data_IF_721817665374
#
_entry.id   IF_721817665374
#
_cell.length_a   1.000
_cell.length_b   1.000
_cell.length_c   1.000
_cell.angle_alpha   90.00
_cell.angle_beta   90.00
_cell.angle_gamma   90.00
#
_symmetry.space_group_name_H-M   'P 1'
#
loop_
_entity.id
_entity.type
_entity.pdbx_description
1 polymer ?
#
# COMPACT_ATOMS: atom_id res chain seq x y z
N UNK A 1 43.33 -58.77 -15.13
CA UNK A 1 41.77 -59.11 -15.01
C UNK A 1 40.87 -59.19 -13.65
N UNK A 2 39.72 -59.08 -13.72
CA UNK A 2 39.11 -57.75 -14.01
C UNK A 2 39.48 -56.59 -12.85
N UNK A 3 38.34 -55.72 -12.18
CA UNK A 3 37.49 -54.87 -13.00
C UNK A 3 37.74 -53.32 -12.71
N UNK A 4 36.83 -52.60 -13.45
CA UNK A 4 36.72 -51.28 -12.66
C UNK A 4 35.22 -50.72 -12.79
N UNK A 5 34.70 -50.62 -11.64
CA UNK A 5 32.98 -49.99 -11.53
C UNK A 5 32.74 -48.51 -11.22
N UNK A 6 32.34 -47.75 -12.01
CA UNK A 6 32.64 -46.38 -11.82
C UNK A 6 31.59 -46.30 -10.95
N UNK A 7 30.69 -45.74 -9.90
CA UNK A 7 29.59 -45.28 -9.17
C UNK A 7 29.26 -44.05 -9.59
N UNK A 8 28.93 -43.62 -10.85
CA UNK A 8 27.95 -42.81 -10.62
C UNK A 8 26.78 -42.69 -10.82
N UNK A 9 26.25 -42.49 -9.66
CA UNK A 9 24.59 -42.52 -9.08
C UNK A 9 24.25 -41.01 -8.25
N UNK A 10 24.16 -40.02 -9.00
CA UNK A 10 23.53 -38.81 -8.81
C UNK A 10 21.81 -39.31 -8.73
N UNK A 11 21.25 -39.35 -7.92
CA UNK A 11 19.64 -39.52 -7.39
C UNK A 11 19.49 -38.11 -7.19
N UNK A 12 18.75 -37.59 -8.10
CA UNK A 12 17.91 -36.54 -8.16
C UNK A 12 16.74 -36.73 -7.66
N UNK A 13 16.59 -36.02 -5.47
CA UNK A 13 15.37 -36.56 -5.01
C UNK A 13 13.87 -35.85 -5.06
N UNK A 14 13.48 -36.70 -4.98
CA UNK A 14 11.74 -36.83 -5.81
C UNK A 14 11.23 -36.03 -6.35
N UNK A 15 10.99 -35.86 -7.84
CA UNK A 15 9.78 -34.83 -8.53
C UNK A 15 8.67 -34.43 -7.97
N UNK A 16 8.18 -34.91 -7.02
CA UNK A 16 6.76 -34.66 -6.03
C UNK A 16 6.06 -33.54 -5.94
N UNK A 17 6.76 -32.08 -6.57
CA UNK A 17 6.61 -31.06 -5.57
C UNK A 17 7.30 -29.64 -6.47
N UNK A 18 7.10 -30.21 -7.88
CA UNK A 18 7.18 -28.75 -8.79
C UNK A 18 6.34 -28.10 -9.65
N UNK A 19 6.13 -27.08 -9.05
CA UNK A 19 4.58 -26.25 -9.59
C UNK A 19 5.04 -25.52 -11.14
N UNK A 20 5.38 -26.23 -12.07
CA UNK A 20 6.14 -25.66 -13.45
C UNK A 20 5.03 -25.61 -14.36
N UNK A 21 5.23 -25.04 -15.31
CA UNK A 21 4.03 -25.30 -16.41
C UNK A 21 4.79 -25.52 -18.04
N UNK A 22 6.39 -26.00 -18.10
CA UNK A 22 7.02 -26.24 -18.81
C UNK A 22 6.73 -28.41 -18.50
N UNK A 23 6.47 -28.36 -20.34
CA UNK A 23 6.47 -29.85 -20.13
C UNK A 23 7.81 -30.35 -20.26
N UNK A 24 7.60 -31.64 -19.74
CA UNK A 24 8.47 -32.30 -19.28
C UNK A 24 9.66 -33.13 -20.30
N UNK A 25 9.37 -32.59 -21.37
CA UNK A 25 10.23 -33.10 -22.11
C UNK A 25 11.62 -31.95 -22.71
N UNK A 26 10.80 -30.84 -22.60
CA UNK A 26 11.43 -29.29 -22.70
C UNK A 26 12.11 -29.22 -21.12
N UNK A 27 11.69 -30.12 -20.20
CA UNK A 27 12.42 -30.03 -18.46
C UNK A 27 13.57 -30.78 -18.60
N UNK A 28 13.16 -31.64 -19.28
CA UNK A 28 14.42 -32.89 -19.28
C UNK A 28 15.66 -32.01 -19.85
N UNK A 29 15.22 -31.98 -21.22
CA UNK A 29 16.15 -31.10 -21.98
C UNK A 29 17.25 -30.15 -22.11
N UNK A 30 16.54 -29.14 -21.18
CA UNK A 30 17.27 -27.97 -20.58
C UNK A 30 18.12 -28.71 -19.41
N UNK A 31 17.53 -29.23 -18.35
CA UNK A 31 18.39 -29.98 -17.38
C UNK A 31 19.27 -30.80 -17.81
N UNK A 32 19.46 -31.59 -19.14
CA UNK A 32 20.19 -32.60 -18.88
C UNK A 32 21.50 -31.90 -19.96
N UNK A 33 21.48 -30.78 -20.60
CA UNK A 33 22.68 -30.24 -21.25
C UNK A 33 23.35 -29.99 -20.08
N UNK A 34 25.01 -29.96 -20.75
CA UNK A 34 26.22 -29.49 -20.04
C UNK A 34 26.30 -28.21 -19.81
N UNK A 35 25.27 -26.86 -19.81
CA UNK A 35 25.26 -26.23 -19.51
C UNK A 35 25.63 -25.50 -18.05
N UNK A 36 25.88 -24.08 -17.89
CA UNK A 36 26.39 -23.91 -16.58
C UNK A 36 25.00 -23.74 -15.56
N UNK A 37 25.16 -23.88 -14.51
CA UNK A 37 23.89 -23.94 -13.64
C UNK A 37 23.19 -22.74 -13.51
N UNK A 38 23.90 -21.59 -13.94
CA UNK A 38 23.15 -20.21 -14.05
C UNK A 38 22.48 -20.21 -15.39
N UNK A 39 22.76 -20.69 -16.34
CA UNK A 39 22.26 -20.88 -18.04
C UNK A 39 21.39 -21.89 -17.94
N UNK A 40 21.23 -22.78 -16.93
CA UNK A 40 20.46 -23.51 -17.32
C UNK A 40 18.59 -23.39 -15.79
N UNK A 41 19.13 -22.22 -15.43
CA UNK A 41 18.58 -21.54 -14.81
C UNK A 41 17.70 -20.43 -15.33
N UNK A 42 18.43 -19.74 -16.60
CA UNK A 42 18.46 -18.88 -17.05
C UNK A 42 17.17 -19.52 -18.60
N UNK A 43 17.56 -20.46 -18.99
CA UNK A 43 16.97 -21.43 -19.49
C UNK A 43 15.13 -21.68 -19.41
N UNK A 44 15.28 -22.38 -18.23
CA UNK A 44 14.32 -22.82 -17.30
C UNK A 44 13.22 -21.71 -17.06
N UNK A 45 13.46 -20.39 -16.65
CA UNK A 45 13.00 -18.96 -16.68
C UNK A 45 12.37 -19.13 -17.69
N UNK A 46 12.87 -18.91 -18.99
CA UNK A 46 12.70 -18.64 -20.47
C UNK A 46 11.45 -19.46 -20.95
N UNK A 47 11.32 -20.74 -20.68
CA UNK A 47 10.78 -21.97 -20.88
C UNK A 47 9.39 -21.60 -19.88
N UNK A 48 9.45 -21.52 -18.75
CA UNK A 48 8.15 -20.92 -17.92
C UNK A 48 7.59 -19.41 -18.73
N UNK A 49 8.53 -18.65 -19.09
CA UNK A 49 7.92 -17.11 -19.56
C UNK A 49 7.34 -18.11 -20.90
N UNK A 50 7.06 -18.62 -21.83
CA UNK A 50 7.19 -19.37 -22.94
C UNK A 50 5.41 -20.56 -22.82
N UNK A 51 5.32 -20.94 -21.94
CA UNK A 51 4.35 -22.01 -21.24
C UNK A 51 3.62 -21.74 -20.35
N UNK A 52 3.92 -20.60 -20.24
CA UNK A 52 2.86 -19.62 -18.85
C UNK A 52 1.40 -19.67 -19.41
N UNK A 53 0.49 -20.18 -19.02
CA UNK A 53 -0.93 -19.53 -19.24
C UNK A 53 -1.66 -18.52 -19.34
N UNK A 54 -0.90 -17.66 -19.21
CA UNK A 54 -1.19 -15.95 -18.63
C UNK A 54 -0.23 -15.42 -19.29
N UNK A 55 -0.54 -14.14 -20.20
CA UNK A 55 0.30 -13.31 -20.62
C UNK A 55 1.37 -12.52 -19.28
N UNK A 56 2.89 -12.22 -18.94
CA UNK A 56 3.05 -11.18 -18.50
C UNK A 56 2.20 -10.18 -18.24
N UNK A 57 2.07 -9.38 -17.03
CA UNK A 57 1.43 -8.38 -16.61
C UNK A 57 2.83 -7.25 -16.81
N UNK A 58 2.38 -5.92 -17.63
CA UNK A 58 3.42 -5.35 -18.22
C UNK A 58 4.39 -4.62 -16.71
N UNK A 59 3.74 -4.58 -15.98
CA UNK A 59 5.08 -4.29 -15.06
C UNK A 59 5.50 -4.93 -14.12
N UNK A 60 5.38 -6.46 -14.57
CA UNK A 60 5.71 -7.38 -13.80
C UNK A 60 7.45 -7.78 -14.48
N UNK A 61 8.06 -7.96 -13.46
CA UNK A 61 9.45 -7.73 -14.29
C UNK A 61 10.22 -9.53 -14.09
N UNK A 62 9.15 -10.59 -13.60
CA UNK A 62 9.71 -12.21 -13.88
C UNK A 62 8.28 -12.38 -13.81
N UNK A 63 8.11 -13.56 -14.66
CA UNK A 63 7.13 -14.76 -14.12
C UNK A 63 7.23 -15.89 -13.09
N UNK A 64 6.49 -16.06 -12.89
CA UNK A 64 6.85 -17.12 -11.64
C UNK A 64 6.01 -19.02 -11.70
N UNK A 65 6.37 -19.65 -11.30
CA UNK A 65 7.55 -20.05 -10.77
C UNK A 65 8.99 -19.09 -11.23
N UNK A 66 9.72 -18.64 -10.06
CA UNK A 66 10.84 -18.05 -10.87
C UNK A 66 12.34 -18.99 -10.42
N UNK A 67 13.17 -19.46 -11.34
CA UNK A 67 13.90 -20.11 -11.05
C UNK A 67 15.13 -19.64 -10.71
N UNK A 68 16.09 -20.40 -9.61
CA UNK A 68 17.59 -19.71 -9.52
C UNK A 68 18.31 -20.76 -9.53
N UNK A 69 19.75 -20.91 -9.02
CA UNK A 69 20.94 -21.53 -9.03
C UNK A 69 20.69 -21.19 -7.68
N UNK A 70 21.12 -22.82 -7.01
CA UNK A 70 21.17 -22.75 -5.37
C UNK A 70 23.01 -22.46 -5.20
N UNK A 71 23.32 -21.92 -4.01
CA UNK A 71 24.72 -21.09 -4.33
C UNK A 71 25.51 -21.98 -3.30
N UNK A 72 25.55 -23.37 -3.37
CA UNK A 72 25.81 -24.12 -2.59
C UNK A 72 25.87 -25.35 -3.19
N UNK A 73 24.90 -26.29 -3.53
CA UNK A 73 24.56 -27.22 -4.55
C UNK A 73 24.50 -26.84 -6.06
N UNK A 74 24.31 -26.00 -6.15
CA UNK A 74 24.44 -25.15 -8.05
C UNK A 74 22.67 -26.13 -8.35
N UNK A 75 22.30 -26.61 -8.12
CA UNK A 75 20.83 -27.36 -8.25
C UNK A 75 20.06 -26.03 -8.40
N UNK A 76 19.45 -26.03 -9.56
CA UNK A 76 18.52 -24.87 -9.67
C UNK A 76 17.14 -25.29 -8.99
N UNK A 77 16.27 -24.33 -8.51
CA UNK A 77 15.32 -24.78 -7.69
C UNK A 77 14.25 -23.17 -7.83
N UNK A 78 13.09 -23.43 -7.62
CA UNK A 78 11.83 -22.49 -7.59
C UNK A 78 11.93 -21.54 -6.39
N UNK A 79 11.07 -20.45 -7.08
CA UNK A 79 10.86 -19.12 -5.99
C UNK A 79 9.30 -18.98 -6.43
N UNK A 80 8.39 -19.16 -6.05
CA UNK A 80 6.84 -18.71 -6.32
C UNK A 80 6.21 -17.20 -6.18
N UNK A 81 7.40 -16.70 -5.16
CA UNK A 81 7.07 -15.11 -4.91
C UNK A 81 8.57 -14.27 -5.42
N UNK A 82 7.83 -12.67 -5.16
CA UNK A 82 9.28 -12.06 -5.40
C UNK A 82 9.96 -11.63 -4.39
N UNK A 83 9.06 -11.77 -3.36
CA UNK A 83 9.76 -11.99 -2.05
C UNK A 83 10.68 -13.17 -1.85
N UNK A 84 10.41 -14.47 -2.05
CA UNK A 84 11.47 -15.64 -2.14
C UNK A 84 12.40 -14.85 -3.23
N UNK A 85 12.28 -14.74 -4.65
CA UNK A 85 13.00 -14.77 -5.61
C UNK A 85 14.37 -13.54 -5.03
N UNK A 86 13.60 -12.62 -4.36
CA UNK A 86 14.75 -11.74 -3.99
C UNK A 86 15.37 -12.58 -2.29
N UNK A 87 14.50 -12.78 -1.25
CA UNK A 87 15.50 -13.53 -0.38
C UNK A 87 16.12 -15.09 -0.58
N UNK A 88 16.09 -15.74 -1.17
CA UNK A 88 16.05 -16.87 -1.00
C UNK A 88 17.11 -17.47 -1.62
N UNK A 89 18.81 -17.74 -1.22
CA UNK A 89 20.29 -18.06 -2.05
C UNK A 89 20.18 -19.52 -2.44
N UNK A 90 19.38 -20.31 -1.77
CA UNK A 90 19.34 -21.53 -1.75
C UNK A 90 18.23 -22.45 -1.58
N UNK A 91 18.35 -23.87 -2.83
CA UNK A 91 17.33 -24.65 -2.66
C UNK A 91 16.90 -25.10 -1.40
N UNK A 92 16.98 -25.17 -0.61
CA UNK A 92 16.02 -25.67 1.13
C UNK A 92 16.90 -25.29 2.14
N UNK A 93 16.72 -25.80 3.09
CA UNK A 93 17.76 -25.51 4.52
C UNK A 93 18.59 -26.04 4.78
N UNK A 94 18.87 -27.40 3.82
CA UNK A 94 19.86 -28.22 4.18
C UNK A 94 21.31 -27.38 3.59
N UNK A 95 20.64 -26.51 2.64
CA UNK A 95 21.62 -25.98 1.27
C UNK A 95 21.89 -24.50 2.04
N UNK A 96 21.26 -23.94 2.96
CA UNK A 96 21.52 -22.76 4.33
C UNK A 96 22.95 -23.12 4.59
N UNK A 97 24.13 -22.34 4.79
CA UNK A 97 25.09 -22.26 5.40
C UNK A 97 24.76 -22.07 6.97
N UNK A 98 25.33 -23.40 8.22
CA UNK A 98 24.98 -23.24 9.23
C UNK A 98 25.49 -22.27 10.40
N UNK A 99 26.17 -21.01 9.64
CA UNK A 99 26.75 -20.04 10.41
C UNK A 99 26.27 -18.62 10.10
N UNK A 100 25.02 -18.29 10.81
CA UNK A 100 24.68 -17.44 10.87
C UNK A 100 25.60 -16.63 11.56
N UNK A 101 26.48 -15.35 11.17
CA UNK A 101 27.40 -14.84 11.35
C UNK A 101 27.07 -14.63 12.77
N UNK A 102 28.51 -15.72 13.30
CA UNK A 102 29.52 -15.97 14.39
C UNK A 102 28.01 -15.10 15.77
N UNK A 103 27.02 -15.60 16.39
CA UNK A 103 26.75 -14.66 17.57
C UNK A 103 27.50 -15.06 18.90
N UNK A 104 27.96 -13.74 18.88
CA UNK A 104 28.88 -13.81 19.99
C UNK A 104 28.46 -14.51 21.30
N UNK A 105 28.95 -15.48 22.01
CA UNK A 105 28.76 -16.11 23.49
C UNK A 105 28.55 -14.84 24.32
N UNK A 106 27.29 -15.38 25.27
CA UNK A 106 27.11 -13.93 26.18
C UNK A 106 28.51 -13.46 26.97
N UNK A 107 29.37 -14.16 27.15
CA UNK A 107 30.53 -14.09 27.88
C UNK A 107 31.31 -12.58 27.17
N UNK A 108 31.37 -12.64 25.55
CA UNK A 108 32.60 -11.94 25.06
C UNK A 108 31.54 -10.60 24.20
N UNK A 109 29.83 -10.23 24.80
CA UNK A 109 28.94 -9.24 24.74
C UNK A 109 29.58 -7.84 25.62
N UNK A 110 29.51 -6.93 24.96
CA UNK A 110 29.72 -5.82 25.48
C UNK A 110 28.57 -5.22 26.25
N UNK A 111 28.12 -5.81 27.76
CA UNK A 111 26.96 -5.01 28.28
C UNK A 111 27.04 -5.90 29.51
N UNK A 112 25.94 -5.32 30.42
CA UNK A 112 25.99 -5.74 32.03
C UNK A 112 24.46 -6.21 32.48
N UNK A 113 24.57 -7.07 33.33
CA UNK A 113 23.18 -7.24 33.83
C UNK A 113 23.02 -6.47 35.13
N UNK A 114 21.56 -5.87 34.52
CA UNK A 114 20.96 -4.08 35.51
C UNK A 114 19.63 -4.83 35.96
N UNK A 115 19.11 -4.44 36.87
CA UNK A 115 18.00 -4.68 37.77
C UNK A 115 16.97 -3.98 37.13
N UNK A 116 15.86 -4.32 36.93
CA UNK A 116 14.80 -3.85 36.42
C UNK A 116 13.85 -2.58 37.23
N UNK A 117 13.85 -1.40 37.08
CA UNK A 117 13.38 -0.25 38.16
C UNK A 117 12.21 -0.41 38.46
N UNK A 118 11.18 -1.36 37.94
CA UNK A 118 10.25 -1.88 38.27
C UNK A 118 9.55 -3.23 39.59
N UNK A 119 10.51 -4.05 39.12
CA UNK A 119 10.33 -5.18 39.81
C UNK A 119 11.66 -5.86 40.25
N UNK A 120 12.67 -5.01 40.11
CA UNK A 120 14.14 -5.85 40.75
C UNK A 120 14.61 -6.66 39.49
N UNK A 121 13.67 -7.70 38.96
CA UNK A 121 15.03 -8.94 38.36
C UNK A 121 15.58 -8.09 37.04
N UNK A 122 16.52 -8.67 37.36
CA UNK A 122 17.74 -8.94 36.87
C UNK A 122 17.64 -9.16 35.54
N UNK A 123 18.39 -8.26 34.00
CA UNK A 123 18.18 -8.88 32.66
C UNK A 123 19.29 -7.77 32.27
N UNK A 124 20.24 -8.80 31.19
CA UNK A 124 21.59 -8.21 30.54
C UNK A 124 21.04 -7.47 29.60
N UNK A 125 22.16 -6.26 29.41
CA UNK A 125 21.72 -5.28 28.46
C UNK A 125 22.93 -4.90 27.30
N UNK A 126 23.00 -4.65 26.31
CA UNK A 126 24.41 -3.77 25.83
C UNK A 126 24.59 -2.95 26.47
N UNK A 127 26.29 -2.08 26.08
CA UNK A 127 26.38 -0.63 26.84
C UNK A 127 25.72 0.16 25.74
N UNK A 128 25.41 -0.26 24.13
CA UNK A 128 25.13 0.95 23.69
C UNK A 128 23.46 1.10 23.75
N UNK A 129 22.89 0.00 24.68
CA UNK A 129 21.70 0.71 25.12
C UNK A 129 21.31 1.48 26.46
N UNK A 130 22.17 0.97 27.39
CA UNK A 130 22.87 1.75 28.59
C UNK A 130 22.74 2.92 28.37
N UNK A 131 23.70 2.96 27.94
CA UNK A 131 24.11 4.62 26.56
C UNK A 131 22.86 5.46 26.65
N UNK A 132 22.01 4.88 25.87
CA UNK A 132 20.49 5.98 25.56
C UNK A 132 19.28 5.99 26.37
N UNK A 133 19.51 4.78 26.94
CA UNK A 133 18.09 4.85 27.92
C UNK A 133 18.65 4.41 29.99
N UNK A 134 18.57 5.99 30.40
CA UNK A 134 18.71 5.79 31.43
C UNK A 134 17.72 4.68 32.13
N UNK A 135 16.41 4.48 31.68
CA UNK A 135 15.57 3.64 32.50
C UNK A 135 15.83 2.05 32.32
N UNK A 136 15.80 1.03 32.96
CA UNK A 136 15.92 0.00 31.86
C UNK A 136 14.78 -1.23 32.98
N UNK A 137 14.28 -1.58 31.82
CA UNK A 137 12.74 -2.70 31.83
C UNK A 137 13.36 -4.02 31.85
N UNK A 138 12.86 -5.16 32.70
CA UNK A 138 13.00 -6.34 32.22
C UNK A 138 12.50 -6.88 30.88
N UNK A 139 10.79 -6.72 30.87
CA UNK A 139 9.77 -6.75 29.68
C UNK A 139 9.26 -5.48 29.17
N UNK A 140 8.09 -5.61 28.03
CA UNK A 140 7.44 -4.44 27.52
C UNK A 140 6.52 -4.33 28.31
N UNK A 141 5.77 -5.51 29.51
CA UNK A 141 5.32 -5.11 30.51
C UNK A 141 4.99 -3.74 32.00
N UNK A 142 6.86 -4.39 32.07
CA UNK A 142 7.10 -3.30 32.76
C UNK A 142 7.52 -2.14 32.64
N UNK A 143 8.38 -2.01 31.48
CA UNK A 143 7.99 -0.34 30.79
C UNK A 143 6.88 0.20 30.08
N UNK A 144 5.70 -0.88 30.08
CA UNK A 144 4.16 -0.14 29.64
C UNK A 144 3.79 -0.02 31.19
N UNK A 145 3.89 -0.40 32.16
CA UNK A 145 3.35 0.23 33.53
C UNK A 145 3.76 1.42 34.07
N UNK A 146 5.32 1.58 33.66
CA UNK A 146 5.73 3.06 34.23
C UNK A 146 4.94 4.05 33.35
N UNK A 147 5.05 3.48 32.23
CA UNK A 147 4.92 4.79 30.48
C UNK A 147 3.10 4.75 30.82
N UNK A 148 2.40 3.73 31.55
CA UNK A 148 0.59 4.05 31.53
C UNK A 148 0.61 4.50 32.91
N UNK A 149 1.72 4.42 33.84
CA UNK A 149 1.33 5.77 34.74
C UNK A 149 1.73 7.20 34.73
N UNK A 150 2.77 7.18 33.76
CA UNK A 150 2.86 9.00 33.42
C UNK A 150 1.95 8.87 32.58
N UNK A 151 1.21 8.34 31.51
CA UNK A 151 0.12 8.85 31.06
C UNK A 151 -1.18 8.88 31.28
N UNK A 152 -1.47 8.48 32.70
CA UNK A 152 -2.55 8.76 33.38
C UNK A 152 -2.58 9.80 34.06
N UNK A 153 -1.56 10.52 34.26
CA UNK A 153 -1.12 11.99 34.47
C UNK A 153 -1.96 12.71 33.57
N UNK A 154 -1.73 12.58 32.51
CA UNK A 154 -2.13 13.08 31.16
C UNK A 154 -3.90 12.78 30.68
N UNK A 155 -4.52 11.32 31.11
CA UNK A 155 -6.18 11.44 30.88
C UNK A 155 -6.72 12.36 31.29
N UNK A 156 -6.57 13.42 32.01
CA UNK A 156 -7.63 14.42 32.33
C UNK A 156 -8.23 15.99 31.03
N UNK A 157 -6.57 15.05 30.11
CA UNK A 157 -6.57 16.09 29.14
C UNK A 157 -7.10 15.97 27.88
N UNK A 158 -7.68 14.53 28.04
CA UNK A 158 -8.88 14.32 26.77
C UNK A 158 -10.12 14.30 26.82
N UNK A 159 -10.79 14.38 25.63
CA UNK A 159 -12.24 15.08 25.61
C UNK A 159 -13.03 13.93 26.45
N UNK A 160 -12.69 13.12 27.34
CA UNK A 160 -13.62 11.76 27.93
C UNK A 160 -13.74 13.18 29.59
N UNK A 161 -12.74 14.42 29.80
CA UNK A 161 -12.79 14.95 30.55
C UNK A 161 -13.04 16.50 30.38
N UNK A 162 -13.78 16.56 29.01
CA UNK A 162 -14.12 18.00 29.14
C UNK A 162 -15.71 18.55 29.77
N UNK A 163 -15.33 19.58 29.67
CA UNK A 163 -16.61 20.26 30.38
C UNK A 163 -17.48 20.93 29.05
N UNK A 164 -18.98 20.41 29.33
CA UNK A 164 -19.72 21.69 28.27
C UNK A 164 -19.36 22.51 27.42
N UNK A 165 -19.00 23.74 29.15
CA UNK A 165 -18.52 24.90 28.17
C UNK A 165 -16.99 25.07 27.30
N UNK A 166 -16.21 23.90 28.10
CA UNK A 166 -14.86 23.51 27.24
C UNK A 166 -15.58 23.12 25.33
N UNK A 167 -16.47 22.19 25.51
CA UNK A 167 -16.82 21.87 24.34
C UNK A 167 -17.63 22.32 23.38
N UNK A 168 -18.57 23.61 24.17
CA UNK A 168 -18.73 24.58 23.14
C UNK A 168 -17.48 26.32 22.69
N UNK A 169 -16.93 26.00 23.43
CA UNK A 169 -16.30 27.38 23.80
C UNK A 169 -14.80 26.12 22.31
N UNK A 170 -14.59 24.73 22.14
CA UNK A 170 -13.79 24.48 21.00
C UNK A 170 -14.77 24.82 19.97
N UNK A 171 -16.04 24.17 20.10
CA UNK A 171 -17.14 24.33 18.93
C UNK A 171 -17.07 25.63 17.95
N UNK A 172 -17.33 26.68 18.97
CA UNK A 172 -17.17 28.02 18.39
C UNK A 172 -15.91 28.50 17.40
N UNK A 173 -15.11 28.20 18.02
CA UNK A 173 -13.30 27.84 17.80
C UNK A 173 -12.57 27.14 16.82
N UNK A 174 -13.70 26.12 16.17
CA UNK A 174 -13.48 25.39 15.20
C UNK A 174 -14.73 25.53 14.21
N UNK A 175 -15.48 25.87 14.32
CA UNK A 175 -16.54 26.57 12.62
C UNK A 175 -16.58 28.14 12.49
N UNK A 176 -16.53 27.38 10.48
CA UNK A 176 -16.53 28.48 9.69
C UNK A 176 -15.82 29.81 10.13
N UNK A 177 -15.31 31.18 9.99
CA UNK A 177 -14.78 32.08 10.07
C UNK A 177 -13.94 31.97 11.20
N UNK A 178 -13.70 31.34 11.87
CA UNK A 178 -13.53 31.02 13.71
C UNK A 178 -12.51 30.37 13.48
N UNK A 179 -12.47 28.98 12.45
CA UNK A 179 -11.88 28.11 11.73
C UNK A 179 -10.48 28.79 11.98
N UNK A 180 -8.71 28.70 12.31
CA UNK A 180 -7.49 28.47 11.63
C UNK A 180 -7.86 27.89 10.27
N UNK A 181 -8.01 26.86 10.13
CA UNK A 181 -7.79 26.02 8.99
C UNK A 181 -9.01 26.72 7.80
N UNK A 182 -9.99 27.82 8.08
CA UNK A 182 -10.78 28.16 7.48
C UNK A 182 -10.11 28.97 6.17
N UNK A 183 -10.18 28.72 4.88
CA UNK A 183 -10.24 29.03 3.34
C UNK A 183 -11.24 29.83 2.85
N UNK A 184 -12.04 31.05 3.40
CA UNK A 184 -13.12 31.14 3.18
C UNK A 184 -14.41 30.33 2.21
N UNK A 185 -14.50 29.22 3.02
CA UNK A 185 -15.81 28.17 2.69
C UNK A 185 -15.05 28.00 1.02
N UNK A 186 -13.97 27.61 0.78
CA UNK A 186 -13.49 27.14 -0.94
C UNK A 186 -12.79 25.95 -0.14
N UNK A 187 -13.05 24.46 -0.43
CA UNK A 187 -12.29 23.48 -0.66
C UNK A 187 -11.98 22.21 -1.65
N UNK A 188 -11.16 22.03 -2.37
CA UNK A 188 -10.58 21.49 -3.20
C UNK A 188 -10.90 19.82 -3.52
N UNK A 189 -11.64 18.89 -3.86
CA UNK A 189 -11.80 17.35 -4.06
C UNK A 189 -11.20 16.99 -4.94
N UNK A 190 -10.31 16.61 -4.18
CA UNK A 190 -8.95 15.38 -5.29
C UNK A 190 -9.75 14.14 -5.15
N UNK A 191 -9.83 13.77 -6.33
CA UNK A 191 -10.27 12.09 -6.87
C UNK A 191 -9.22 11.67 -6.72
N UNK A 192 -8.84 10.11 -6.86
CA UNK A 192 -7.78 9.53 -6.54
C UNK A 192 -7.02 8.94 -8.49
N UNK A 193 -5.84 9.00 -8.58
CA UNK A 193 -5.23 9.36 -10.08
C UNK A 193 -5.07 10.86 -10.22
N UNK A 194 -4.86 10.85 -11.53
CA UNK A 194 -4.07 11.98 -12.26
C UNK A 194 -5.54 13.00 -12.62
N UNK A 195 -6.46 13.19 -11.79
CA UNK A 195 -8.08 14.22 -12.06
C UNK A 195 -7.57 15.55 -11.40
N UNK A 196 -7.25 16.83 -12.43
CA UNK A 196 -7.74 18.14 -11.36
C UNK A 196 -8.94 17.59 -10.33
N UNK A 197 -8.69 18.68 -9.58
CA UNK A 197 -9.38 18.76 -8.29
C UNK A 197 -10.99 19.52 -8.44
N UNK A 198 -11.69 18.87 -8.13
CA UNK A 198 -13.43 19.68 -8.38
C UNK A 198 -13.51 20.80 -7.14
N UNK A 199 -13.65 22.41 -7.80
CA UNK A 199 -13.79 22.86 -6.69
C UNK A 199 -15.58 23.40 -5.69
N UNK A 200 -15.11 23.08 -4.19
CA UNK A 200 -16.69 23.42 -3.50
C UNK A 200 -16.56 24.59 -2.89
N UNK A 201 -17.79 24.91 -2.66
CA UNK A 201 -17.86 26.10 -1.97
C UNK A 201 -19.25 26.06 -1.20
N UNK A 202 -18.92 26.43 0.08
CA UNK A 202 -20.06 26.87 0.99
C UNK A 202 -21.72 26.91 0.59
N UNK A 203 -22.37 26.18 0.37
CA UNK A 203 -23.53 26.63 0.01
C UNK A 203 -24.71 27.43 0.39
N UNK A 204 -25.26 28.65 0.09
CA UNK A 204 -26.46 29.26 0.60
C UNK A 204 -27.38 28.48 0.76
N UNK A 205 -28.06 29.30 1.70
CA UNK A 205 -29.13 28.94 2.54
C UNK A 205 -30.35 28.38 1.84
N UNK A 206 -30.74 28.69 0.63
CA UNK A 206 -31.40 28.66 -0.47
C UNK A 206 -31.05 27.45 -1.64
N UNK A 207 -29.80 27.02 -1.47
CA UNK A 207 -29.45 25.91 -2.55
C UNK A 207 -29.34 24.55 -1.32
N UNK A 208 -29.29 24.89 0.06
CA UNK A 208 -28.88 23.94 1.23
C UNK A 208 -29.23 22.32 0.71
N UNK A 209 -30.56 22.10 -0.23
CA UNK A 209 -30.86 21.07 -0.77
C UNK A 209 -30.29 20.38 -1.76
N UNK A 210 -28.82 21.06 -2.43
CA UNK A 210 -27.97 20.84 -3.40
C UNK A 210 -26.77 20.19 -2.46
N UNK A 211 -26.78 20.52 -0.98
CA UNK A 211 -25.07 20.75 0.05
C UNK A 211 -24.88 18.90 0.12
N UNK A 212 -23.64 18.92 0.68
CA UNK A 212 -23.41 17.44 1.43
C UNK A 212 -23.90 17.76 2.78
N UNK A 213 -23.80 16.81 3.48
CA UNK A 213 -24.01 16.76 4.77
C UNK A 213 -23.13 17.47 5.54
N UNK A 214 -22.09 18.26 4.92
CA UNK A 214 -20.92 18.95 5.51
C UNK A 214 -21.44 20.91 5.63
N UNK A 215 -22.51 20.96 4.40
CA UNK A 215 -23.04 22.03 3.60
C UNK A 215 -22.04 22.50 2.61
N UNK A 216 -21.40 22.02 2.12
CA UNK A 216 -20.57 22.31 0.80
C UNK A 216 -21.08 21.56 -0.61
N UNK A 217 -21.42 22.68 -1.58
CA UNK A 217 -21.84 22.36 -2.69
C UNK A 217 -20.57 21.95 -4.08
N UNK A 218 -20.64 21.50 -5.28
CA UNK A 218 -19.79 21.36 -6.18
C UNK A 218 -19.94 23.18 -6.88
N UNK A 219 -19.32 23.93 -7.10
CA UNK A 219 -19.23 25.31 -7.69
C UNK A 219 -20.11 25.85 -9.06
N UNK A 220 -19.67 24.42 -9.79
CA UNK A 220 -20.09 25.02 -11.24
C UNK A 220 -21.50 24.16 -11.11
N UNK A 221 -22.10 23.22 -10.25
CA UNK A 221 -23.54 22.95 -10.52
C UNK A 221 -24.62 24.06 -9.65
N UNK A 222 -23.50 24.76 -8.25
CA UNK A 222 -24.31 26.83 -7.83
C UNK A 222 -23.99 27.37 -8.72
N UNK A 223 -23.64 27.42 -9.86
CA UNK A 223 -23.63 28.91 -10.36
C UNK A 223 -24.52 28.38 -11.63
N UNK A 224 -24.99 27.22 -11.73
CA UNK A 224 -26.09 26.75 -13.01
C UNK A 224 -27.17 26.97 -12.23
N UNK A 225 -27.37 26.48 -10.64
CA UNK A 225 -29.07 27.00 -10.54
C UNK A 225 -29.20 28.09 -9.83
N UNK A 226 -28.01 29.06 -9.73
CA UNK A 226 -28.36 30.37 -9.26
C UNK A 226 -28.64 31.08 -10.60
N UNK A 227 -28.32 30.41 -11.82
CA UNK A 227 -28.73 31.30 -13.14
C UNK A 227 -29.86 30.96 -13.79
N UNK A 228 -30.27 29.71 -12.87
CA UNK A 228 -31.28 29.10 -13.66
C UNK A 228 -33.03 29.69 -12.77
N UNK A 229 -32.53 29.89 -11.53
CA UNK A 229 -32.60 30.58 -9.88
C UNK A 229 -33.87 29.55 -9.23
N UNK A 230 -32.99 28.11 -9.64
CA UNK A 230 -33.67 27.11 -8.74
C UNK A 230 -32.86 26.13 -8.68
N UNK A 231 -32.67 25.25 -7.65
CA UNK A 231 -32.23 24.23 -6.97
C UNK A 231 -31.94 23.15 -8.05
N UNK A 232 -30.69 22.61 -8.49
CA UNK A 232 -30.90 22.04 -9.28
C UNK A 232 -31.02 20.02 -9.09
N UNK A 233 -32.23 19.55 -9.23
CA UNK A 233 -31.81 18.15 -9.41
C UNK A 233 -30.88 17.03 -9.35
N UNK A 234 -30.80 15.61 -8.18
CA UNK A 234 -29.93 15.04 -8.49
C UNK A 234 -29.63 14.16 -9.75
N UNK A 235 -31.07 14.36 -10.75
CA UNK A 235 -30.62 13.44 -11.89
C UNK A 235 -29.85 14.29 -12.55
N UNK A 236 -30.08 15.86 -12.39
CA UNK A 236 -29.62 16.85 -13.33
C UNK A 236 -27.71 16.38 -13.50
N UNK A 237 -27.48 17.07 -14.28
CA UNK A 237 -25.88 16.97 -14.95
C UNK A 237 -25.53 18.05 -15.70
N UNK A 238 -24.53 18.95 -15.03
CA UNK A 238 -23.63 20.07 -15.69
C UNK A 238 -22.30 19.81 -16.38
N UNK A 239 -22.56 19.76 -17.29
CA UNK A 239 -20.86 19.51 -18.28
C UNK A 239 -20.62 20.72 -18.65
N UNK A 240 -19.02 20.25 -18.77
CA UNK A 240 -17.83 21.61 -18.74
C UNK A 240 -17.40 21.84 -20.37
N UNK A 241 -17.88 22.58 -21.66
CA UNK A 241 -17.82 22.42 -22.57
C UNK A 241 -16.33 21.84 -22.91
N UNK A 242 -15.14 23.05 -22.36
CA UNK A 242 -14.00 22.59 -22.23
C UNK A 242 -13.33 21.59 -22.09
N UNK A 243 -14.10 20.45 -21.35
CA UNK A 243 -13.76 19.35 -20.35
C UNK A 243 -12.95 19.51 -19.77
N UNK A 244 -12.82 20.91 -18.84
CA UNK A 244 -11.56 21.45 -17.92
C UNK A 244 -12.68 21.19 -16.30
N UNK A 245 -12.50 20.45 -14.99
CA UNK A 245 -13.40 20.83 -14.14
C UNK A 245 -13.16 21.82 -13.42
N UNK A 246 -12.10 22.64 -13.75
CA UNK A 246 -11.40 24.06 -12.63
C UNK A 246 -12.08 25.00 -13.44
N UNK A 247 -12.40 25.36 -14.83
CA UNK A 247 -12.93 26.11 -15.44
C UNK A 247 -14.67 26.50 -15.38
N UNK A 248 -15.62 27.43 -13.93
CA UNK A 248 -16.26 26.96 -13.96
C UNK A 248 -17.02 28.64 -14.47
N UNK A 249 -16.20 29.21 -15.14
CA UNK A 249 -17.53 29.92 -15.95
C UNK A 249 -18.66 30.14 -16.42
N UNK A 250 -19.36 30.51 -16.49
CA UNK A 250 -21.15 30.14 -16.64
C UNK A 250 -21.01 30.01 -18.10
N UNK A 251 -20.41 30.76 -18.83
CA UNK A 251 -20.61 30.64 -20.23
C UNK A 251 -20.31 28.85 -20.60
N UNK A 252 -18.96 28.33 -20.17
CA UNK A 252 -18.46 26.82 -19.95
C UNK A 252 -19.34 25.93 -19.39
N UNK A 253 -20.33 26.14 -19.07
CA UNK A 253 -21.39 25.19 -18.43
C UNK A 253 -22.69 25.06 -19.72
N UNK A 254 -23.12 23.84 -19.39
CA UNK A 254 -24.56 23.23 -19.69
C UNK A 254 -24.83 22.29 -18.70
N UNK A 255 -25.85 22.63 -19.27
CA UNK A 255 -27.46 21.57 -18.11
C UNK A 255 -28.32 20.19 -18.91
N UNK A 256 -27.67 19.07 -18.51
CA UNK A 256 -28.69 17.68 -18.95
C UNK A 256 -29.38 17.04 -18.23
N UNK A 257 -31.03 16.95 -18.78
CA UNK A 257 -31.43 16.45 -17.56
C UNK A 257 -31.02 15.23 -17.14
N UNK A 258 -30.37 14.27 -17.59
CA UNK A 258 -29.74 13.13 -17.01
C UNK A 258 -28.40 12.81 -17.53
N UNK A 259 -27.52 11.77 -16.98
CA UNK A 259 -26.35 11.10 -17.12
C UNK A 259 -26.04 10.83 -18.26
N UNK A 260 -27.54 9.99 -18.73
CA UNK A 260 -27.69 9.38 -19.94
C UNK A 260 -27.34 10.02 -21.33
N UNK A 261 -28.10 11.43 -21.32
CA UNK A 261 -28.37 12.43 -22.05
C UNK A 261 -26.80 13.70 -22.23
N UNK A 262 -26.35 13.69 -20.81
CA UNK A 262 -24.71 14.18 -21.29
C UNK A 262 -24.01 12.87 -22.10
N UNK A 263 -23.99 11.81 -21.83
CA UNK A 263 -23.29 10.90 -22.34
C UNK A 263 -23.84 11.01 -23.87
N UNK A 264 -25.04 10.66 -24.00
CA UNK A 264 -25.38 10.78 -25.79
C UNK A 264 -24.69 11.36 -26.26
N UNK A 265 -25.18 12.77 -25.69
CA UNK A 265 -24.34 14.32 -26.01
C UNK A 265 -22.69 14.16 -26.57
N UNK A 266 -22.22 13.71 -26.12
CA UNK A 266 -20.42 13.45 -25.76
C UNK A 266 -20.21 12.41 -27.05
N UNK A 267 -20.85 11.84 -27.29
CA UNK A 267 -21.20 10.33 -28.15
C UNK A 267 -21.52 11.16 -29.92
N UNK A 268 -22.60 11.59 -29.68
CA UNK A 268 -23.52 11.59 -30.84
C UNK A 268 -23.88 13.35 -30.80
N UNK A 269 -23.47 14.11 -30.65
CA UNK A 269 -23.93 15.68 -29.97
C UNK A 269 -25.52 15.70 -30.27
N UNK A 270 -26.17 14.70 -29.67
CA UNK A 270 -27.96 14.87 -29.05
C UNK A 270 -27.92 13.64 -28.16
N UNK A 271 -28.87 13.84 -26.82
CA UNK A 271 -29.65 15.83 -27.41
C UNK A 271 -29.62 16.63 -26.59
N UNK A 272 -29.67 17.62 -27.66
CA UNK A 272 -29.41 18.91 -26.73
C UNK A 272 -29.46 19.27 -24.92
N UNK A 273 -28.32 20.00 -24.43
CA UNK A 273 -28.37 20.55 -23.31
C UNK A 273 -30.07 21.24 -22.98
N UNK A 274 -30.59 21.05 -21.58
CA UNK A 274 -31.88 21.74 -21.00
C UNK A 274 -31.37 23.47 -20.63
N UNK A 275 -30.29 23.47 -20.76
CA UNK A 275 -29.91 24.92 -20.19
C UNK A 275 -28.60 24.98 -20.58
N UNK A 276 -27.88 25.85 -21.68
CA UNK A 276 -25.99 26.72 -21.93
C UNK A 276 -25.82 28.15 -21.25
N UNK A 277 -24.98 28.05 -20.83
CA UNK A 277 -24.44 29.90 -20.58
C UNK A 277 -23.59 29.89 -21.42
#
# INVERSE_FOLDING_TARGET
>A
MPNMTSSNGSQFKSLSNMTTTIPPSVFAAITQTKSSPETIAALLNEAEATHSPSPKHWNAKRVYPFWKTCKICLNPFQCHTKEQAKRNQYCSRACVPKNPGKIKPMAERKGKTVACQLCGKEVWRPDAWLRKYETVFCSRQCNGRVRGAEWAKHAHKGRAAWTKESEENFVSRMRGKANPAWKGGVTYFRKHGNYKPIKYVRCPEEFLVMARKDGYVMEHRLLVAQAIGRPLLRSEVVHHRNHDPQDNAIANLELFASNRDHKLYEAHGSPDPIWRG
#
